data_IF_132948340011
#
_entry.id   IF_132948340011
#
_cell.length_a   1.000
_cell.length_b   1.000
_cell.length_c   1.000
_cell.angle_alpha   90.00
_cell.angle_beta   90.00
_cell.angle_gamma   90.00
#
_symmetry.space_group_name_H-M   'P 1'
#
loop_
_entity.id
_entity.type
_entity.pdbx_description
1 polymer ?
#
# COMPACT_ATOMS: atom_id res chain seq x y z
N UNK A 1 27.57 4.53 4.45
CA UNK A 1 27.71 4.84 6.11
C UNK A 1 26.40 4.91 6.23
N UNK A 2 24.98 5.53 6.01
CA UNK A 2 23.92 5.59 6.65
C UNK A 2 23.38 4.09 6.72
N UNK A 3 23.33 2.90 6.07
CA UNK A 3 22.77 1.48 6.44
C UNK A 3 22.93 1.33 7.78
N UNK A 4 24.22 1.33 7.99
CA UNK A 4 24.28 1.11 9.48
C UNK A 4 24.35 2.14 10.89
N UNK A 5 23.82 3.38 10.79
CA UNK A 5 23.57 4.09 11.75
C UNK A 5 21.51 3.56 11.82
N UNK A 6 21.03 2.96 10.42
CA UNK A 6 19.72 3.33 10.01
C UNK A 6 19.73 1.48 11.50
N UNK A 7 20.31 0.77 11.04
CA UNK A 7 19.96 -0.63 11.58
C UNK A 7 20.62 -0.46 13.11
N UNK A 8 21.21 0.69 13.62
CA UNK A 8 21.21 0.84 14.92
C UNK A 8 20.29 1.61 15.29
N UNK A 9 19.62 2.40 14.63
CA UNK A 9 18.63 3.02 15.46
C UNK A 9 17.39 2.00 15.87
N UNK A 10 16.87 1.04 14.64
CA UNK A 10 15.94 0.39 14.50
C UNK A 10 16.32 -0.89 15.89
N UNK A 11 17.36 -1.38 15.97
CA UNK A 11 17.55 -1.92 17.25
C UNK A 11 17.43 -1.51 18.79
N UNK A 12 17.57 -0.10 18.45
CA UNK A 12 17.00 0.98 19.63
C UNK A 12 16.18 1.19 20.39
N UNK A 13 14.84 0.95 18.98
CA UNK A 13 13.69 1.11 19.30
C UNK A 13 12.61 -0.31 19.25
N UNK A 14 13.30 -1.57 18.93
CA UNK A 14 12.28 -2.65 18.72
C UNK A 14 13.36 -3.61 19.49
N UNK A 15 14.12 -4.01 19.88
CA UNK A 15 15.28 -4.91 20.61
C UNK A 15 15.39 -5.90 19.56
N UNK A 16 16.33 -6.76 20.51
CA UNK A 16 16.85 -7.68 19.14
C UNK A 16 15.95 -8.54 19.68
N UNK A 17 14.72 -9.21 18.37
CA UNK A 17 14.19 -9.84 18.44
C UNK A 17 13.45 -10.26 16.25
N UNK A 18 12.96 -11.06 16.23
CA UNK A 18 12.45 -11.66 14.88
C UNK A 18 11.59 -10.27 14.75
N UNK A 19 10.59 -9.67 15.18
CA UNK A 19 9.67 -8.31 15.07
C UNK A 19 10.23 -7.27 14.72
N UNK A 20 11.79 -6.61 15.18
CA UNK A 20 12.04 -5.69 14.53
C UNK A 20 12.46 -5.96 13.07
N UNK A 21 13.22 -7.14 12.43
CA UNK A 21 13.58 -7.70 11.24
C UNK A 21 12.17 -7.31 11.12
N UNK A 22 10.69 -8.31 11.09
CA UNK A 22 9.85 -7.74 10.27
C UNK A 22 9.02 -6.19 10.21
N UNK A 23 9.12 -5.27 10.99
CA UNK A 23 8.98 -4.34 11.03
C UNK A 23 10.11 -3.27 10.34
N UNK A 24 11.27 -3.77 10.02
CA UNK A 24 12.57 -3.01 9.44
C UNK A 24 12.04 -3.41 8.19
N UNK A 25 11.75 -4.60 7.63
CA UNK A 25 11.43 -5.36 6.37
C UNK A 25 10.07 -4.65 5.61
N UNK A 26 8.98 -4.62 6.47
CA UNK A 26 7.59 -4.02 6.36
C UNK A 26 8.20 -2.55 5.73
N UNK A 27 8.52 -1.42 6.63
CA UNK A 27 9.50 0.14 6.69
C UNK A 27 10.22 -0.31 5.59
N UNK A 28 11.08 -0.97 5.23
CA UNK A 28 11.97 -1.04 4.19
C UNK A 28 11.13 -1.33 2.62
N UNK A 29 9.98 -2.21 2.31
CA UNK A 29 9.38 -2.17 1.77
C UNK A 29 8.09 -0.96 1.35
N UNK A 30 7.88 -0.37 2.71
CA UNK A 30 7.17 0.26 2.18
C UNK A 30 7.44 1.72 1.61
N UNK A 31 9.10 2.17 2.10
CA UNK A 31 10.29 3.03 1.47
C UNK A 31 10.55 2.73 0.09
N UNK A 32 10.82 1.22 -0.29
CA UNK A 32 11.34 1.07 -1.31
C UNK A 32 10.16 1.04 -2.07
N UNK A 33 9.04 0.89 -2.23
CA UNK A 33 7.43 1.04 -2.68
C UNK A 33 7.04 2.65 -3.10
N UNK A 34 7.61 3.19 -1.63
CA UNK A 34 7.42 4.63 -2.12
C UNK A 34 8.03 5.64 -2.86
N UNK A 35 9.46 5.43 -2.65
CA UNK A 35 10.90 5.52 -3.56
C UNK A 35 10.38 5.08 -5.21
N UNK A 36 9.95 3.67 -5.49
CA UNK A 36 9.41 3.40 -6.79
C UNK A 36 8.20 4.01 -7.09
N UNK A 37 7.16 4.39 -6.08
CA UNK A 37 5.97 5.18 -6.85
C UNK A 37 6.24 6.72 -6.64
N UNK A 38 7.44 7.33 -5.86
CA UNK A 38 7.48 8.52 -6.27
C UNK A 38 9.28 8.52 -7.02
N UNK A 39 10.13 7.85 -7.28
CA UNK A 39 11.37 7.45 -7.84
C UNK A 39 10.99 7.93 -9.53
N UNK A 40 11.03 9.46 -10.01
CA UNK A 40 11.24 9.66 -11.65
C UNK A 40 12.57 9.42 -11.96
N UNK A 41 12.02 8.07 -12.36
CA UNK A 41 13.02 7.07 -13.32
C UNK A 41 12.09 7.09 -14.77
N UNK A 42 12.46 7.38 -15.79
CA UNK A 42 11.37 6.74 -17.06
C UNK A 42 11.64 5.34 -17.01
N UNK A 43 11.20 4.50 -16.49
CA UNK A 43 11.08 2.94 -16.54
C UNK A 43 11.40 3.04 -17.77
N UNK A 44 12.29 2.28 -18.39
CA UNK A 44 12.76 1.93 -19.63
C UNK A 44 12.07 0.91 -20.17
N UNK A 45 10.91 0.95 -20.86
CA UNK A 45 9.98 -0.48 -21.06
C UNK A 45 10.42 -1.26 -22.20
N UNK A 46 11.26 -0.59 -22.76
CA UNK A 46 12.37 -1.56 -23.99
C UNK A 46 13.58 -1.05 -24.51
N UNK A 47 14.45 -2.02 -24.17
CA UNK A 47 15.71 -1.08 -25.23
C UNK A 47 16.03 -2.12 -26.08
N UNK A 48 15.22 -1.79 -27.28
CA UNK A 48 15.43 -2.60 -28.12
C UNK A 48 16.70 -2.52 -29.47
N UNK A 49 17.35 -2.97 -30.19
CA UNK A 49 17.76 -2.82 -31.15
C UNK A 49 17.32 -2.70 -32.36
N UNK A 50 16.59 -2.00 -33.21
CA UNK A 50 16.18 -2.06 -34.11
C UNK A 50 17.21 -2.39 -35.26
N UNK A 51 16.95 -3.42 -36.03
CA UNK A 51 17.46 -3.94 -37.44
C UNK A 51 17.09 -3.02 -38.55
N UNK A 52 17.51 -2.66 -39.35
CA UNK A 52 16.96 -1.99 -40.63
C UNK A 52 16.03 -2.46 -41.18
N UNK A 53 14.51 -1.71 -41.39
CA UNK A 53 13.01 -2.62 -41.56
C UNK A 53 12.23 -2.76 -40.60
N UNK A 54 12.69 -3.00 -39.06
CA UNK A 54 11.66 -2.92 -38.26
C UNK A 54 11.21 -1.60 -37.59
N UNK A 55 10.01 -1.56 -36.71
CA UNK A 55 9.44 -0.16 -36.26
C UNK A 55 8.94 -0.83 -35.34
N UNK A 56 8.98 -0.23 -34.47
CA UNK A 56 8.33 0.01 -32.61
C UNK A 56 7.23 1.26 -32.71
N UNK A 57 5.39 0.55 -31.98
CA UNK A 57 4.83 1.56 -31.72
C UNK A 57 4.82 1.48 -30.11
N UNK A 58 5.31 2.93 -29.76
CA UNK A 58 5.09 3.20 -28.57
C UNK A 58 3.70 3.81 -28.25
N UNK A 59 3.14 3.11 -27.19
CA UNK A 59 1.63 3.68 -26.76
C UNK A 59 1.40 4.39 -25.19
N UNK A 60 2.22 5.24 -25.18
CA UNK A 60 1.50 6.11 -24.02
C UNK A 60 0.23 6.43 -23.45
N UNK A 61 -0.41 6.58 -22.38
CA UNK A 61 -1.59 7.04 -22.15
C UNK A 61 -1.76 8.22 -21.97
N UNK A 62 -3.02 8.76 -22.79
CA UNK A 62 -3.17 10.86 -22.36
C UNK A 62 -2.93 10.71 -20.96
N UNK A 63 -2.19 12.34 -20.67
CA UNK A 63 -2.50 13.05 -18.90
C UNK A 63 -3.75 12.59 -18.43
N UNK A 64 -3.73 12.79 -17.26
CA UNK A 64 -5.06 13.22 -16.94
C UNK A 64 -5.96 14.03 -17.15
N UNK A 65 -6.89 14.41 -17.67
CA UNK A 65 -8.66 15.15 -17.41
C UNK A 65 -8.56 15.76 -16.30
N UNK A 66 -9.35 17.14 -16.75
CA UNK A 66 -9.35 18.02 -14.78
C UNK A 66 -10.37 17.20 -14.21
N UNK A 67 -11.54 16.71 -14.74
CA UNK A 67 -12.35 15.81 -14.15
C UNK A 67 -12.02 14.40 -13.59
N UNK A 68 -11.06 13.78 -14.42
CA UNK A 68 -10.10 12.58 -13.45
C UNK A 68 -9.66 13.06 -12.15
N UNK A 69 -8.82 14.60 -12.43
CA UNK A 69 -7.70 15.13 -11.15
C UNK A 69 -8.91 15.12 -9.93
N UNK A 70 -9.96 15.94 -10.22
CA UNK A 70 -11.19 16.15 -9.30
C UNK A 70 -11.75 14.82 -8.52
N UNK A 71 -11.55 13.93 -9.34
CA UNK A 71 -12.10 12.13 -8.45
C UNK A 71 -10.44 12.10 -8.25
N UNK A 72 -9.90 11.70 -8.25
CA UNK A 72 -8.58 11.30 -7.47
C UNK A 72 -8.37 12.40 -6.30
N UNK A 73 -8.27 13.87 -6.31
CA UNK A 73 -8.56 14.58 -5.09
C UNK A 73 -9.06 13.99 -4.05
N UNK A 74 -10.57 13.85 -4.87
CA UNK A 74 -11.94 13.02 -3.73
C UNK A 74 -11.33 12.39 -2.87
N UNK A 75 -10.78 10.57 -3.81
CA UNK A 75 -10.20 9.80 -3.52
C UNK A 75 -9.08 9.84 -2.29
N UNK A 76 -8.28 10.69 -2.29
CA UNK A 76 -7.05 11.09 -1.82
C UNK A 76 -7.41 11.76 -0.35
N UNK A 77 -8.29 12.75 -0.27
CA UNK A 77 -8.82 12.90 0.71
C UNK A 77 -9.81 11.78 1.61
N UNK A 78 -10.63 10.71 0.80
CA UNK A 78 -10.72 10.16 1.73
C UNK A 78 -10.39 8.47 2.47
N UNK A 79 -8.65 8.47 1.46
CA UNK A 79 -7.80 7.86 2.07
C UNK A 79 -6.87 8.28 3.37
N UNK A 80 -6.83 9.83 3.07
CA UNK A 80 -6.46 9.72 4.15
C UNK A 80 -7.14 10.56 5.55
N UNK A 81 -8.30 10.43 5.39
CA UNK A 81 -9.82 10.24 6.26
C UNK A 81 -9.37 9.49 6.95
N UNK A 82 -9.87 8.16 6.04
CA UNK A 82 -9.45 6.85 6.70
C UNK A 82 -8.07 6.21 7.27
N UNK A 83 -7.32 6.21 6.95
CA UNK A 83 -5.89 6.27 7.35
C UNK A 83 -5.76 7.40 8.99
N UNK A 84 -6.47 8.08 9.50
CA UNK A 84 -6.51 9.03 10.57
C UNK A 84 -7.37 8.60 11.53
N UNK A 85 -8.42 7.58 10.56
CA UNK A 85 -9.54 6.81 11.88
C UNK A 85 -9.15 5.51 11.88
N UNK A 86 -8.36 4.95 11.15
CA UNK A 86 -7.54 3.62 11.33
C UNK A 86 -6.31 3.23 12.07
N UNK A 87 -5.81 4.44 12.59
CA UNK A 87 -4.53 4.75 13.52
C UNK A 87 -4.85 4.11 14.91
N UNK A 88 -3.89 3.17 15.03
CA UNK A 88 -4.09 2.48 16.36
C UNK A 88 -4.00 4.11 17.38
N UNK A 89 -4.89 4.01 18.49
CA UNK A 89 -5.08 4.69 19.52
C UNK A 89 -4.20 4.19 20.65
N UNK A 90 -4.22 5.04 22.01
CA UNK A 90 -3.35 4.42 22.79
C UNK A 90 -3.81 2.98 23.49
N UNK A 91 -5.01 3.11 23.98
CA UNK A 91 -5.74 1.88 24.47
C UNK A 91 -5.74 0.39 23.11
N UNK A 92 -5.53 0.44 22.02
CA UNK A 92 -4.97 -0.54 20.83
C UNK A 92 -3.62 -0.87 21.43
N UNK A 93 -2.42 0.01 21.50
CA UNK A 93 -1.19 0.11 21.86
C UNK A 93 -1.24 -0.85 22.99
N UNK A 94 -1.45 -0.10 23.98
CA UNK A 94 -1.20 -0.77 24.96
C UNK A 94 -1.90 -2.27 25.25
N UNK A 95 -3.05 -3.16 24.46
CA UNK A 95 -3.56 -3.88 24.32
C UNK A 95 -2.91 -5.08 23.92
N UNK A 96 -1.97 -4.56 22.53
CA UNK A 96 -1.12 -5.17 21.81
C UNK A 96 0.29 -4.88 22.70
N UNK A 97 0.78 -4.48 23.58
CA UNK A 97 2.07 -5.05 24.31
C UNK A 97 1.65 -5.49 25.32
N UNK A 98 0.62 -5.68 25.78
CA UNK A 98 0.00 -6.90 27.04
C UNK A 98 0.04 -7.89 26.13
N UNK A 99 -0.68 -8.54 24.98
CA UNK A 99 -0.97 -9.55 24.30
C UNK A 99 0.73 -10.22 23.62
N UNK A 100 1.33 -8.91 22.85
CA UNK A 100 2.64 -9.45 22.59
C UNK A 100 3.46 -9.74 24.27
N UNK A 101 3.59 -9.38 25.24
CA UNK A 101 3.84 -9.84 26.53
C UNK A 101 3.78 -11.30 26.98
N UNK A 102 2.44 -11.32 26.99
CA UNK A 102 1.66 -12.66 27.53
C UNK A 102 1.88 -13.65 26.01
N UNK A 103 1.95 -13.47 25.05
CA UNK A 103 2.39 -14.63 23.94
C UNK A 103 3.55 -14.82 24.43
N UNK A 104 4.54 -14.23 24.49
CA UNK A 104 6.04 -14.24 25.10
C UNK A 104 6.49 -15.24 26.13
N UNK A 105 5.40 -14.99 27.17
CA UNK A 105 5.42 -15.53 28.71
C UNK A 105 4.60 -17.00 28.18
N UNK A 106 3.77 -17.01 27.44
CA UNK A 106 2.74 -18.59 26.83
C UNK A 106 4.47 -19.19 26.41
N UNK A 107 5.37 -18.73 25.42
CA UNK A 107 6.21 -19.41 24.55
C UNK A 107 7.17 -20.15 25.86
N UNK A 108 7.43 -19.58 26.70
CA UNK A 108 8.41 -20.07 27.50
C UNK A 108 7.95 -20.59 28.63
N UNK A 109 6.59 -21.06 28.86
CA UNK A 109 5.92 -21.91 29.92
C UNK A 109 6.08 -22.97 29.08
N UNK A 110 6.30 -24.51 29.64
CA UNK A 110 6.40 -25.55 29.59
C UNK A 110 4.84 -26.03 29.02
N UNK A 111 4.56 -26.72 27.65
CA UNK A 111 3.16 -27.13 27.28
C UNK A 111 2.33 -28.33 28.49
N UNK A 112 1.40 -28.02 28.41
CA UNK A 112 0.31 -28.79 29.19
C UNK A 112 0.38 -28.09 30.47
N UNK A 113 1.52 -27.05 31.01
CA UNK A 113 1.69 -26.67 32.51
C UNK A 113 0.48 -25.93 32.34
N UNK A 114 -0.09 -25.91 34.01
CA UNK A 114 -1.52 -25.34 34.86
C UNK A 114 -1.26 -23.47 34.27
N UNK A 115 0.45 -22.93 34.14
CA UNK A 115 0.86 -22.00 33.76
C UNK A 115 0.45 -21.44 32.19
N UNK A 116 1.06 -22.60 31.60
CA UNK A 116 0.85 -22.12 30.42
C UNK A 116 -0.50 -22.37 30.07
N UNK A 117 -1.51 -22.81 30.07
CA UNK A 117 -2.82 -22.72 30.26
C UNK A 117 -3.26 -21.41 30.42
N UNK A 118 -3.14 -20.91 31.36
CA UNK A 118 -3.32 -19.42 32.19
C UNK A 118 -3.36 -18.26 30.96
N UNK A 119 -1.71 -18.90 30.49
CA UNK A 119 -1.47 -17.26 29.49
C UNK A 119 -1.91 -17.21 28.68
N UNK A 120 -2.14 -18.82 27.73
CA UNK A 120 -2.81 -19.02 26.61
C UNK A 120 -4.43 -18.66 27.20
N UNK A 121 -5.25 -18.89 27.84
CA UNK A 121 -6.61 -18.04 28.14
C UNK A 121 -6.42 -16.66 28.44
N UNK A 122 -5.60 -15.57 28.65
CA UNK A 122 -5.20 -14.83 29.21
C UNK A 122 -4.22 -14.20 27.48
N UNK A 123 -3.88 -14.75 26.61
CA UNK A 123 -3.77 -14.65 25.45
C UNK A 123 -4.93 -14.36 24.12
N UNK A 124 -5.83 -15.06 24.42
CA UNK A 124 -6.92 -15.23 24.07
C UNK A 124 -7.87 -14.21 23.93
N UNK A 125 -8.07 -14.09 25.54
CA UNK A 125 -8.89 -12.92 25.73
C UNK A 125 -8.28 -11.35 25.45
N UNK A 126 -7.13 -11.26 25.38
CA UNK A 126 -6.21 -9.66 25.08
C UNK A 126 -6.16 -9.81 22.96
N UNK A 127 -6.40 -10.84 22.87
CA UNK A 127 -6.42 -11.17 21.14
C UNK A 127 -8.00 -10.66 21.14
N UNK A 128 -9.22 -10.94 21.42
CA UNK A 128 -10.67 -10.81 21.15
C UNK A 128 -11.07 -9.37 21.62
N UNK A 129 -9.96 -8.53 22.53
CA UNK A 129 -10.39 -7.19 23.34
C UNK A 129 -8.91 -6.23 21.80
N UNK A 130 -8.16 -7.25 21.42
CA UNK A 130 -7.47 -6.16 20.09
C UNK A 130 -8.39 -5.94 18.92
N UNK A 131 -8.87 -7.59 18.44
CA UNK A 131 -9.87 -7.28 17.37
C UNK A 131 -11.03 -6.67 17.68
N UNK A 132 -11.48 -6.72 18.30
CA UNK A 132 -12.70 -6.11 18.64
C UNK A 132 -12.41 -4.30 18.56
N UNK A 133 -11.27 -4.01 19.09
CA UNK A 133 -10.99 -2.11 18.99
C UNK A 133 -10.17 -2.45 17.17
N UNK A 134 -9.37 -2.93 16.94
CA UNK A 134 -9.30 -2.59 15.18
C UNK A 134 -10.42 -2.57 14.26
N UNK A 135 -11.33 -3.38 14.52
CA UNK A 135 -12.78 -3.90 13.88
C UNK A 135 -13.30 -2.61 13.10
N UNK A 136 -13.38 -2.52 11.94
CA UNK A 136 -13.32 -1.06 11.28
C UNK A 136 -15.46 -0.64 11.81
N UNK A 137 -15.03 0.19 12.21
CA UNK A 137 -16.62 1.06 12.80
C UNK A 137 -17.10 1.39 11.19
N UNK A 138 -18.79 1.41 11.42
CA UNK A 138 -19.65 1.44 10.39
C UNK A 138 -19.40 2.70 9.65
N UNK A 139 -18.52 3.94 10.57
CA UNK A 139 -18.46 4.86 9.59
C UNK A 139 -17.42 4.70 8.46
N UNK A 140 -16.26 3.70 8.99
CA UNK A 140 -15.11 3.62 8.73
C UNK A 140 -15.42 2.85 7.08
N UNK A 141 -16.38 1.74 7.18
CA UNK A 141 -17.12 1.05 6.67
C UNK A 141 -17.67 2.05 5.12
N UNK A 142 -18.51 2.85 5.82
CA UNK A 142 -19.44 3.63 4.65
C UNK A 142 -18.09 4.49 3.65
N UNK A 143 -16.63 5.46 4.37
CA UNK A 143 -15.78 6.10 3.69
C UNK A 143 -15.55 4.61 2.62
N UNK A 144 -15.18 3.56 3.04
CA UNK A 144 -13.94 2.65 2.35
C UNK A 144 -15.42 2.27 0.84
N UNK A 145 -16.39 2.08 1.13
CA UNK A 145 -17.53 1.94 -0.07
C UNK A 145 -17.69 2.97 -0.72
N UNK A 146 -17.57 4.77 0.06
CA UNK A 146 -17.68 5.49 -0.84
C UNK A 146 -16.43 5.80 -2.10
N UNK A 147 -15.07 5.05 -1.38
CA UNK A 147 -14.24 4.87 -2.04
C UNK A 147 -13.92 4.37 -3.18
N UNK A 148 -14.58 3.16 -3.10
CA UNK A 148 -14.91 2.30 -4.22
C UNK A 148 -15.76 2.65 -4.92
N UNK A 149 -16.49 3.27 -4.86
CA UNK A 149 -17.11 3.87 -6.34
C UNK A 149 -16.54 5.06 -6.26
N UNK A 150 -15.83 5.98 -5.52
CA UNK A 150 -14.94 6.65 -6.42
C UNK A 150 -14.00 6.20 -7.50
N UNK A 151 -13.16 5.24 -6.90
CA UNK A 151 -12.49 4.11 -7.76
C UNK A 151 -13.36 3.05 -9.17
N UNK A 152 -14.38 3.16 -9.35
CA UNK A 152 -15.23 2.66 -10.47
C UNK A 152 -15.50 4.06 -11.03
N UNK A 153 -15.82 5.25 -10.94
CA UNK A 153 -15.91 6.44 -11.79
C UNK A 153 -14.80 7.09 -12.37
N UNK A 154 -13.24 6.43 -11.63
CA UNK A 154 -12.31 7.02 -11.75
C UNK A 154 -12.00 6.15 -12.96
N UNK A 155 -12.08 4.88 -12.93
CA UNK A 155 -11.86 4.11 -14.06
C UNK A 155 -13.07 3.87 -15.20
N UNK A 156 -14.10 4.45 -15.05
CA UNK A 156 -15.10 5.05 -15.84
C UNK A 156 -14.45 6.40 -17.34
N UNK A 157 -14.12 6.91 -16.00
CA UNK A 157 -14.02 8.31 -17.11
C UNK A 157 -12.50 8.06 -17.67
N UNK A 158 -11.44 7.17 -17.13
CA UNK A 158 -10.25 6.84 -17.99
C UNK A 158 -10.64 5.89 -18.89
N UNK A 159 -11.63 5.09 -18.99
CA UNK A 159 -12.26 4.15 -20.47
C UNK A 159 -12.84 4.87 -21.55
N UNK A 160 -13.71 6.35 -21.05
CA UNK A 160 -13.75 7.16 -21.84
C UNK A 160 -12.96 7.90 -22.41
N UNK A 161 -11.97 8.68 -21.72
CA UNK A 161 -10.76 9.33 -22.22
C UNK A 161 -9.92 8.28 -23.16
N UNK A 162 -9.86 7.51 -22.73
CA UNK A 162 -8.90 6.54 -23.95
C UNK A 162 -9.59 6.53 -25.18
N UNK A 163 -11.55 5.94 -24.75
CA UNK A 163 -11.51 6.00 -26.13
C UNK A 163 -11.70 7.27 -26.91
N UNK A 164 -12.06 8.24 -26.48
CA UNK A 164 -11.89 9.80 -27.44
C UNK A 164 -10.59 9.95 -27.42
N UNK A 165 -9.51 9.67 -27.11
CA UNK A 165 -8.03 9.71 -27.74
C UNK A 165 -7.45 9.09 -28.78
N UNK A 166 -8.31 7.67 -28.82
CA UNK A 166 -8.20 7.03 -30.41
C UNK A 166 -8.89 8.26 -32.12
N UNK A 167 -7.60 8.53 -31.92
CA UNK A 167 -7.51 9.24 -33.58
C UNK A 167 -7.92 8.15 -34.23
N UNK A 168 -8.76 8.50 -35.12
CA UNK A 168 -8.48 7.60 -36.68
C UNK A 168 -7.84 8.06 -37.65
N UNK A 169 -7.35 6.87 -38.16
CA UNK A 169 -5.53 6.93 -38.74
C UNK A 169 -5.64 7.94 -39.75
N UNK A 170 -4.93 8.77 -39.80
CA UNK A 170 -4.62 9.75 -40.42
C UNK A 170 -4.77 9.99 -41.97
N UNK A 171 -4.81 10.14 -42.59
CA UNK A 171 -5.18 9.76 -44.53
C UNK A 171 -3.62 9.88 -44.95
N UNK A 172 -3.19 8.44 -45.20
CA UNK A 172 -1.86 8.55 -45.73
C UNK A 172 -2.01 9.51 -47.29
N UNK A 173 -1.84 10.74 -47.33
CA UNK A 173 -1.26 11.60 -48.73
C UNK A 173 -0.16 11.37 -49.00
N UNK A 174 -0.67 10.03 -50.10
CA UNK A 174 0.70 9.83 -51.04
C UNK A 174 1.27 11.04 -52.08
N UNK A 175 2.43 11.80 -51.61
CA UNK A 175 2.97 12.55 -52.66
C UNK A 175 3.36 12.21 -53.26
N UNK A 176 2.97 11.71 -55.14
CA UNK A 176 4.06 11.33 -56.08
C UNK A 176 5.04 12.47 -55.97
N UNK A 177 6.46 12.21 -55.95
CA UNK A 177 7.49 12.87 -56.46
C UNK A 177 7.35 12.71 -58.23
N UNK A 178 7.48 13.43 -58.74
CA UNK A 178 7.62 13.81 -60.26
C UNK A 178 9.07 13.70 -60.30
#
# INVERSE_FOLDING_TARGET
>A
MLTRLRQQFLLKIFGPGAGSFLAASAVGWLIDNAKKAFGENPETLDVSRLKPGESYLVTTRPPMSKAERKLQLSRDKLDQAIARQTRPNASTRKVATQLSKTQRKLSKAKPGSSRAQKYQARSDALGDKFDALTAPNIRVRSMQSARAELDLKLAEARVRSLASAKKPPRATTTKRFR
#
